data_IF_468049062011
#
_entry.id   IF_468049062011
#
_cell.length_a   1.000
_cell.length_b   1.000
_cell.length_c   1.000
_cell.angle_alpha   90.00
_cell.angle_beta   90.00
_cell.angle_gamma   90.00
#
_symmetry.space_group_name_H-M   'P 1'
#
loop_
_entity.id
_entity.type
_entity.pdbx_description
1 polymer ?
#
# COMPACT_ATOMS: atom_id res chain seq x y z
N UNK A 1 18.61 -19.69 -49.32
CA UNK A 1 19.62 -20.81 -49.46
C UNK A 1 20.01 -21.38 -50.80
N UNK A 2 21.48 -20.98 -50.81
CA UNK A 2 22.43 -21.88 -52.58
C UNK A 2 22.44 -23.23 -52.03
N UNK A 3 22.32 -24.35 -53.19
CA UNK A 3 22.46 -25.32 -52.67
C UNK A 3 23.54 -25.78 -53.82
N UNK A 4 25.18 -26.40 -53.50
CA UNK A 4 25.84 -26.98 -54.43
C UNK A 4 26.82 -27.78 -53.90
N UNK A 5 26.92 -28.82 -55.49
CA UNK A 5 27.69 -30.12 -54.56
C UNK A 5 29.01 -30.02 -54.23
N UNK A 6 29.66 -30.43 -53.31
CA UNK A 6 30.91 -30.02 -52.59
C UNK A 6 32.37 -30.17 -53.42
N UNK A 7 31.84 -31.62 -54.55
CA UNK A 7 33.14 -31.66 -55.56
C UNK A 7 33.01 -30.07 -56.08
N UNK A 8 31.77 -29.89 -56.65
CA UNK A 8 31.83 -28.71 -57.79
C UNK A 8 32.17 -27.31 -56.70
N UNK A 9 32.18 -27.14 -56.08
CA UNK A 9 32.29 -25.81 -55.14
C UNK A 9 34.48 -26.07 -54.54
N UNK A 10 34.54 -27.35 -54.47
CA UNK A 10 36.06 -27.26 -54.46
C UNK A 10 36.69 -27.41 -55.62
N UNK A 11 36.39 -27.52 -56.37
CA UNK A 11 36.71 -27.23 -58.02
C UNK A 11 36.58 -26.17 -58.29
N UNK A 12 35.33 -25.40 -58.31
CA UNK A 12 35.25 -23.74 -58.46
C UNK A 12 36.32 -22.67 -57.70
N UNK A 13 36.81 -22.83 -56.39
CA UNK A 13 37.32 -22.91 -54.86
C UNK A 13 39.27 -22.91 -55.47
N UNK A 14 39.22 -23.96 -56.01
CA UNK A 14 40.74 -24.62 -56.13
C UNK A 14 41.68 -25.20 -55.43
N UNK A 15 40.51 -25.96 -54.00
CA UNK A 15 40.96 -26.60 -53.12
C UNK A 15 40.51 -27.70 -53.04
N UNK A 16 40.68 -28.36 -53.98
CA UNK A 16 40.09 -30.14 -54.21
C UNK A 16 41.21 -30.33 -53.60
N UNK A 17 40.59 -31.02 -52.81
CA UNK A 17 41.45 -32.53 -51.07
C UNK A 17 41.91 -31.77 -50.24
N UNK A 18 41.64 -30.35 -49.98
CA UNK A 18 42.00 -29.34 -48.83
C UNK A 18 40.79 -29.16 -48.07
N UNK A 19 39.81 -28.84 -48.18
CA UNK A 19 38.34 -28.82 -47.35
C UNK A 19 37.95 -30.05 -46.76
N UNK A 20 38.21 -30.00 -45.87
CA UNK A 20 37.95 -31.32 -45.13
C UNK A 20 36.31 -30.94 -43.87
N UNK A 21 35.99 -29.64 -44.06
CA UNK A 21 34.52 -29.78 -43.26
C UNK A 21 33.81 -28.07 -43.88
N UNK A 22 32.60 -28.40 -43.58
CA UNK A 22 31.66 -27.08 -43.95
C UNK A 22 31.06 -25.99 -42.57
N UNK A 23 31.11 -25.34 -42.72
CA UNK A 23 30.99 -24.48 -41.38
C UNK A 23 29.52 -24.10 -41.74
N UNK A 24 28.02 -24.84 -41.70
CA UNK A 24 27.47 -23.79 -42.16
C UNK A 24 25.99 -23.04 -41.72
N UNK A 25 26.61 -23.08 -39.48
CA UNK A 25 25.75 -22.69 -38.69
C UNK A 25 26.52 -21.39 -37.66
N UNK A 26 26.58 -20.20 -38.06
CA UNK A 26 26.81 -18.98 -37.42
C UNK A 26 25.28 -19.04 -36.68
N UNK A 27 24.88 -19.78 -36.57
CA UNK A 27 22.96 -19.35 -35.71
C UNK A 27 23.19 -19.62 -34.54
N UNK A 28 22.36 -18.77 -33.81
CA UNK A 28 21.95 -18.99 -32.38
C UNK A 28 21.40 -19.80 -31.97
N UNK A 29 21.63 -21.25 -32.03
CA UNK A 29 20.73 -22.00 -31.53
C UNK A 29 20.67 -22.19 -29.95
N UNK A 30 19.60 -22.18 -29.74
CA UNK A 30 18.96 -22.68 -28.38
C UNK A 30 19.55 -23.91 -28.12
N UNK A 31 20.34 -24.23 -27.37
CA UNK A 31 21.04 -25.33 -26.83
C UNK A 31 20.10 -26.50 -26.66
N UNK A 32 19.04 -26.40 -26.87
CA UNK A 32 18.11 -27.55 -26.21
C UNK A 32 17.28 -28.17 -28.30
N UNK A 33 17.95 -27.55 -29.62
CA UNK A 33 17.43 -27.78 -30.61
C UNK A 33 18.63 -28.46 -31.15
N UNK A 34 19.93 -28.71 -30.39
CA UNK A 34 20.91 -29.39 -31.48
C UNK A 34 20.72 -30.84 -31.58
N UNK A 35 19.81 -31.78 -30.83
CA UNK A 35 19.76 -33.22 -31.43
C UNK A 35 18.44 -33.27 -32.75
N UNK A 36 17.52 -32.65 -32.48
CA UNK A 36 17.07 -32.45 -33.73
C UNK A 36 17.42 -31.97 -35.00
N UNK A 37 18.33 -31.37 -34.86
CA UNK A 37 19.13 -30.43 -36.19
C UNK A 37 20.47 -31.97 -36.75
N UNK A 38 20.52 -32.60 -35.78
CA UNK A 38 21.22 -33.74 -36.47
C UNK A 38 20.97 -34.88 -36.54
N UNK A 39 19.78 -35.03 -35.89
CA UNK A 39 18.93 -35.91 -36.80
C UNK A 39 17.79 -35.85 -37.92
N UNK A 40 17.89 -34.30 -38.31
CA UNK A 40 17.08 -33.51 -39.80
C UNK A 40 18.59 -33.83 -40.78
N UNK A 41 19.55 -33.47 -40.48
CA UNK A 41 21.20 -33.82 -41.18
C UNK A 41 21.31 -35.28 -41.72
N UNK A 42 21.23 -36.02 -40.90
CA UNK A 42 21.65 -37.19 -40.81
C UNK A 42 20.68 -38.20 -41.82
N UNK A 43 19.48 -37.56 -41.82
CA UNK A 43 18.44 -38.33 -42.24
C UNK A 43 18.32 -37.91 -44.18
N UNK A 44 18.99 -36.96 -44.71
CA UNK A 44 19.53 -36.41 -46.11
C UNK A 44 20.85 -36.71 -46.38
N UNK A 45 21.82 -36.78 -45.74
CA UNK A 45 23.35 -36.84 -45.47
C UNK A 45 23.62 -38.36 -44.58
N UNK A 46 23.89 -39.54 -44.61
CA UNK A 46 23.86 -40.23 -43.79
C UNK A 46 25.28 -40.82 -43.27
N UNK A 47 26.31 -39.91 -44.40
CA UNK A 47 27.51 -39.99 -44.33
C UNK A 47 28.46 -39.32 -43.16
N UNK A 48 27.93 -38.15 -42.67
CA UNK A 48 28.21 -36.69 -42.85
C UNK A 48 28.52 -36.79 -40.74
N UNK A 49 29.90 -36.40 -40.46
CA UNK A 49 29.98 -36.04 -38.86
C UNK A 49 29.46 -34.92 -38.61
N UNK A 50 28.50 -34.49 -38.06
CA UNK A 50 28.02 -33.45 -37.34
C UNK A 50 29.14 -33.22 -35.81
N UNK A 51 29.95 -32.22 -36.00
CA UNK A 51 30.73 -31.51 -34.63
C UNK A 51 30.07 -29.92 -34.46
N UNK A 52 29.66 -29.83 -33.17
CA UNK A 52 29.29 -28.46 -32.61
C UNK A 52 31.05 -28.37 -32.30
N UNK A 53 31.09 -26.67 -32.66
CA UNK A 53 31.81 -25.74 -32.33
C UNK A 53 31.52 -25.12 -30.83
N UNK A 54 31.58 -25.96 -29.53
CA UNK A 54 30.95 -25.25 -28.32
C UNK A 54 32.00 -24.78 -27.64
N UNK A 55 32.18 -23.40 -27.36
CA UNK A 55 33.13 -22.81 -26.31
C UNK A 55 32.89 -21.73 -26.04
N UNK A 56 32.96 -20.71 -27.26
CA UNK A 56 32.83 -19.31 -27.36
C UNK A 56 30.68 -18.73 -27.57
N UNK A 57 29.97 -19.42 -27.61
CA UNK A 57 28.61 -19.12 -27.89
C UNK A 57 28.11 -19.23 -26.60
N UNK A 58 28.24 -20.70 -25.77
CA UNK A 58 27.96 -20.96 -23.79
C UNK A 58 28.56 -20.02 -23.14
N UNK A 59 29.78 -19.74 -23.22
CA UNK A 59 30.52 -18.90 -22.24
C UNK A 59 29.67 -17.09 -22.84
N UNK A 60 28.89 -17.07 -23.78
CA UNK A 60 28.51 -15.67 -23.89
C UNK A 60 26.90 -15.96 -22.97
N UNK A 61 26.53 -16.86 -23.73
CA UNK A 61 24.79 -17.48 -23.10
C UNK A 61 25.03 -17.39 -21.80
N UNK A 62 26.32 -18.23 -21.03
CA UNK A 62 26.06 -18.27 -19.34
C UNK A 62 26.41 -16.98 -18.67
N UNK A 63 27.10 -16.02 -19.23
CA UNK A 63 27.23 -15.01 -18.59
C UNK A 63 26.09 -14.02 -18.82
N UNK A 64 25.11 -14.12 -19.81
CA UNK A 64 23.87 -13.72 -20.06
C UNK A 64 22.84 -14.11 -18.90
N UNK A 65 22.92 -15.49 -18.72
CA UNK A 65 22.03 -15.91 -17.52
C UNK A 65 22.80 -15.66 -16.21
N UNK A 66 23.95 -15.30 -16.00
CA UNK A 66 24.38 -15.20 -14.51
C UNK A 66 24.32 -13.24 -14.45
N UNK A 67 24.46 -12.59 -15.43
CA UNK A 67 24.07 -11.03 -15.47
C UNK A 67 22.07 -10.98 -15.42
N UNK A 68 21.49 -11.84 -16.00
CA UNK A 68 20.04 -11.86 -15.40
C UNK A 68 19.94 -12.17 -14.41
N UNK A 69 20.36 -13.19 -13.68
CA UNK A 69 20.09 -13.99 -12.42
C UNK A 69 20.18 -12.93 -11.22
N UNK A 70 21.53 -11.92 -11.01
CA UNK A 70 22.38 -11.10 -10.48
C UNK A 70 21.23 -9.97 -10.74
N UNK A 71 20.97 -9.43 -11.85
CA UNK A 71 19.95 -8.50 -12.07
C UNK A 71 18.43 -8.47 -10.85
N UNK A 72 18.22 -9.82 -11.99
CA UNK A 72 16.75 -10.50 -10.41
C UNK A 72 17.39 -10.52 -9.19
N UNK A 73 18.16 -10.92 -9.13
CA UNK A 73 18.65 -10.90 -7.16
C UNK A 73 18.49 -9.56 -6.86
N UNK A 74 18.98 -8.86 -7.59
CA UNK A 74 19.58 -7.07 -6.84
C UNK A 74 17.81 -6.68 -7.07
N UNK A 75 17.03 -6.53 -8.01
CA UNK A 75 15.82 -5.95 -7.90
C UNK A 75 15.00 -6.61 -7.11
N UNK A 76 14.96 -8.32 -6.77
CA UNK A 76 14.24 -8.56 -5.24
C UNK A 76 14.19 -8.42 -3.87
N UNK A 77 15.90 -8.09 -4.28
CA UNK A 77 16.56 -7.74 -2.69
C UNK A 77 15.80 -6.02 -2.92
N UNK A 78 15.87 -5.19 -4.05
CA UNK A 78 15.57 -4.30 -3.51
C UNK A 78 13.90 -4.07 -3.36
N UNK A 79 13.17 -4.81 -3.99
CA UNK A 79 12.22 -4.67 -3.31
C UNK A 79 11.29 -5.15 -2.00
N UNK A 80 12.86 -6.36 -1.41
CA UNK A 80 12.29 -6.53 -0.34
C UNK A 80 12.52 -5.50 0.90
N UNK A 81 13.88 -4.61 0.34
CA UNK A 81 14.41 -3.73 1.31
C UNK A 81 13.50 -3.05 1.52
N UNK A 82 12.50 -2.02 0.14
CA UNK A 82 10.90 -1.10 -0.13
C UNK A 82 9.96 -1.85 0.63
N UNK A 83 9.77 -3.11 0.81
CA UNK A 83 8.30 -3.61 1.66
C UNK A 83 8.62 -3.44 2.96
N UNK A 84 9.99 -3.90 3.65
CA UNK A 84 10.33 -3.53 5.05
C UNK A 84 10.23 -2.49 5.47
N UNK A 85 10.26 -1.52 4.82
CA UNK A 85 10.78 -0.09 5.17
C UNK A 85 8.72 0.33 5.32
N UNK A 86 8.43 -0.31 4.07
CA UNK A 86 6.66 0.10 4.24
C UNK A 86 5.90 -0.34 5.81
N UNK A 87 6.44 -1.71 5.65
CA UNK A 87 5.25 -2.47 6.85
C UNK A 87 6.38 -1.80 8.06
N UNK A 88 7.16 -1.63 8.59
CA UNK A 88 7.75 -0.63 9.43
C UNK A 88 6.97 0.60 9.71
N UNK A 89 6.73 1.30 8.91
CA UNK A 89 5.82 2.50 8.71
C UNK A 89 4.44 2.36 9.22
N UNK A 90 4.09 1.22 8.47
CA UNK A 90 2.52 1.13 8.31
C UNK A 90 2.58 0.80 9.98
N UNK A 91 3.16 -0.24 10.60
CA UNK A 91 2.75 -0.59 12.27
C UNK A 91 3.10 0.73 13.05
N UNK A 92 4.24 1.33 12.89
CA UNK A 92 3.98 2.70 13.36
C UNK A 92 2.71 3.75 13.80
N UNK A 93 2.37 3.70 12.56
CA UNK A 93 1.55 4.36 12.14
C UNK A 93 0.14 4.08 12.49
N UNK A 94 -0.31 3.01 12.62
CA UNK A 94 -1.26 1.70 13.53
C UNK A 94 -1.63 2.14 14.65
N UNK A 95 0.18 1.65 15.35
CA UNK A 95 -0.29 1.82 16.95
C UNK A 95 0.07 3.31 17.39
N UNK A 96 0.53 4.20 16.82
CA UNK A 96 0.48 5.66 17.17
C UNK A 96 -1.18 6.19 17.04
N UNK A 97 -1.71 5.91 15.94
CA UNK A 97 -2.88 6.16 15.72
C UNK A 97 -4.19 5.63 16.67
N UNK A 98 -3.87 4.10 17.28
CA UNK A 98 -4.39 3.85 17.99
C UNK A 98 -4.85 4.55 19.29
N UNK A 99 -3.53 4.56 19.87
CA UNK A 99 -3.27 5.20 20.68
C UNK A 99 -3.89 6.63 21.05
N UNK A 100 -3.67 7.49 20.05
CA UNK A 100 -3.96 9.03 20.17
C UNK A 100 -5.41 8.78 20.51
N UNK A 101 -6.07 8.41 19.42
CA UNK A 101 -7.38 7.87 19.54
C UNK A 101 -8.65 7.04 20.84
N UNK A 102 -7.81 6.10 21.15
CA UNK A 102 -7.89 5.90 23.06
C UNK A 102 -8.12 7.37 23.81
N UNK A 103 -6.71 8.04 23.41
CA UNK A 103 -6.36 9.03 24.41
C UNK A 103 -7.14 9.66 24.01
N UNK A 104 -7.69 10.73 23.06
CA UNK A 104 -8.11 11.53 23.02
C UNK A 104 -10.01 11.42 23.09
N UNK A 105 -10.49 9.95 23.05
CA UNK A 105 -11.47 9.47 22.92
C UNK A 105 -11.77 9.75 24.92
N UNK A 106 -11.04 9.34 26.08
CA UNK A 106 -10.54 9.16 27.48
C UNK A 106 -10.58 10.72 27.76
N UNK A 107 -10.01 11.48 26.86
CA UNK A 107 -10.01 12.88 27.17
C UNK A 107 -10.89 13.57 27.26
N UNK A 108 -12.06 13.07 25.96
CA UNK A 108 -13.31 14.19 25.46
C UNK A 108 -14.20 13.69 27.02
N UNK A 109 -14.64 11.87 27.18
CA UNK A 109 -15.13 11.32 28.13
C UNK A 109 -14.77 12.55 29.54
N UNK A 110 -13.52 12.14 30.05
CA UNK A 110 -13.10 13.15 31.51
C UNK A 110 -13.83 14.67 31.30
N UNK A 111 -13.92 15.39 30.13
CA UNK A 111 -13.94 16.79 29.76
C UNK A 111 -15.39 16.58 29.63
N UNK A 112 -16.48 15.70 29.39
CA UNK A 112 -18.03 15.50 29.53
C UNK A 112 -18.25 15.34 30.92
N UNK A 113 -17.90 14.35 31.87
CA UNK A 113 -17.94 13.70 32.88
C UNK A 113 -17.88 15.20 34.04
N UNK A 114 -16.58 16.32 33.22
CA UNK A 114 -16.96 17.25 34.46
C UNK A 114 -17.81 18.55 34.02
N UNK A 115 -17.86 18.46 32.48
CA UNK A 115 -18.74 19.69 32.27
C UNK A 115 -20.42 19.69 32.74
N UNK A 116 -20.39 18.12 33.06
CA UNK A 116 -22.09 17.74 33.40
C UNK A 116 -21.58 17.78 35.20
N UNK A 117 -20.72 17.76 35.93
CA UNK A 117 -20.18 18.10 37.51
C UNK A 117 -20.93 19.24 37.62
N UNK A 118 -20.18 20.62 36.78
CA UNK A 118 -20.14 21.94 36.73
C UNK A 118 -21.46 22.30 36.88
N UNK A 119 -22.15 21.64 35.83
CA UNK A 119 -23.93 22.06 35.92
C UNK A 119 -24.96 21.75 36.03
N UNK A 120 -24.70 20.87 36.93
CA UNK A 120 -25.79 19.88 38.10
C UNK A 120 -26.62 21.23 38.55
N UNK A 121 -26.01 21.97 39.24
CA UNK A 121 -27.16 23.20 39.41
C UNK A 121 -28.30 24.00 38.50
N UNK A 122 -27.79 24.43 37.07
CA UNK A 122 -28.37 24.63 36.27
C UNK A 122 -29.48 23.44 35.70
N UNK A 123 -28.99 22.13 35.37
CA UNK A 123 -30.22 21.19 35.30
C UNK A 123 -30.96 20.38 36.61
N UNK A 124 -30.30 20.33 37.75
CA UNK A 124 -31.72 20.99 38.40
C UNK A 124 -32.46 21.38 38.48
N UNK A 125 -32.22 23.11 38.01
CA UNK A 125 -33.22 24.11 37.35
C UNK A 125 -33.95 23.54 36.74
N UNK A 126 -33.44 23.46 35.93
CA UNK A 126 -34.42 23.07 34.28
C UNK A 126 -35.21 21.21 34.41
N UNK A 127 -35.04 20.83 35.48
CA UNK A 127 -35.96 19.94 36.06
C UNK A 127 -36.98 20.36 36.75
N UNK A 128 -36.88 21.53 37.70
CA UNK A 128 -37.71 21.80 38.56
C UNK A 128 -38.66 22.91 38.05
N UNK A 129 -38.17 23.28 36.99
CA UNK A 129 -39.18 24.17 35.57
C UNK A 129 -39.99 23.09 34.74
N UNK A 130 -39.98 22.03 34.87
CA UNK A 130 -40.69 20.64 34.05
C UNK A 130 -40.02 20.10 32.91
N UNK A 131 -38.61 20.12 32.84
CA UNK A 131 -38.27 19.64 31.60
C UNK A 131 -37.72 18.61 32.35
N UNK A 132 -38.09 17.33 30.83
CA UNK A 132 -38.03 15.91 30.41
C UNK A 132 -36.42 15.66 30.34
N UNK A 133 -36.01 14.76 30.91
CA UNK A 133 -34.90 13.86 31.05
C UNK A 133 -34.30 13.76 29.60
N UNK A 134 -35.57 13.52 28.35
CA UNK A 134 -34.92 13.42 27.28
C UNK A 134 -34.66 14.58 26.73
N UNK A 135 -35.18 15.65 27.06
CA UNK A 135 -34.32 17.18 26.43
C UNK A 135 -33.16 17.51 26.89
N UNK A 136 -33.06 17.12 27.61
CA UNK A 136 -31.34 17.63 28.63
C UNK A 136 -30.23 16.88 27.93
N UNK A 137 -30.80 15.27 27.92
CA UNK A 137 -29.99 14.79 27.15
C UNK A 137 -29.82 15.01 26.30
N UNK A 138 -30.69 15.36 24.92
CA UNK A 138 -30.67 15.85 23.51
C UNK A 138 -29.66 17.35 23.54
N UNK A 139 -29.69 17.71 24.30
CA UNK A 139 -29.08 19.28 24.74
C UNK A 139 -27.47 18.63 24.70
N UNK A 140 -27.19 17.74 26.08
CA UNK A 140 -26.07 17.33 26.10
C UNK A 140 -25.26 16.35 24.40
N UNK A 141 -26.11 15.68 24.50
CA UNK A 141 -25.49 15.24 22.87
C UNK A 141 -24.96 16.02 22.03
N UNK A 142 -26.65 16.69 21.95
CA UNK A 142 -26.00 18.26 20.88
C UNK A 142 -25.19 18.82 20.84
N UNK A 143 -24.93 19.18 22.20
CA UNK A 143 -23.81 19.75 22.24
C UNK A 143 -21.74 19.11 21.69
N UNK A 144 -22.28 17.59 22.70
CA UNK A 144 -21.29 16.63 21.94
C UNK A 144 -21.32 16.78 20.29
N UNK A 145 -22.18 16.58 19.63
CA UNK A 145 -22.07 16.43 18.39
C UNK A 145 -21.55 17.60 17.26
N UNK A 146 -22.29 18.64 18.36
CA UNK A 146 -21.53 20.05 17.37
C UNK A 146 -19.88 20.12 17.35
N UNK A 147 -19.62 20.05 18.56
CA UNK A 147 -18.47 20.01 19.02
C UNK A 147 -17.25 19.07 18.26
N UNK A 148 -17.92 17.64 17.85
CA UNK A 148 -17.18 16.86 17.39
C UNK A 148 -17.35 17.01 15.55
N UNK A 149 -18.34 17.34 15.05
CA UNK A 149 -18.28 17.96 13.87
C UNK A 149 -16.98 19.07 13.26
N UNK A 150 -17.47 19.93 14.41
CA UNK A 150 -16.15 21.24 14.47
C UNK A 150 -14.76 20.43 14.46
N UNK A 151 -14.58 19.43 15.41
CA UNK A 151 -13.11 19.22 15.56
C UNK A 151 -12.79 18.15 14.76
N UNK A 152 -13.55 17.80 13.94
CA UNK A 152 -13.87 16.58 12.95
C UNK A 152 -12.99 16.99 11.51
N UNK A 153 -14.00 18.33 10.98
CA UNK A 153 -13.65 19.67 10.38
C UNK A 153 -11.96 19.87 10.30
N UNK A 154 -12.14 20.31 11.42
CA UNK A 154 -10.12 21.18 11.80
C UNK A 154 -9.23 19.83 11.76
N UNK A 155 -9.60 18.65 12.53
CA UNK A 155 -8.80 18.10 12.37
C UNK A 155 -8.36 16.97 10.90
N UNK A 156 -9.84 17.17 9.97
CA UNK A 156 -9.29 16.56 8.79
C UNK A 156 -8.76 17.72 8.14
N UNK A 157 -8.99 18.66 8.11
CA UNK A 157 -7.87 19.85 7.30
C UNK A 157 -7.14 19.73 7.88
N UNK A 158 -6.40 19.40 9.30
CA UNK A 158 -5.03 19.58 9.59
C UNK A 158 -4.02 18.50 9.23
N UNK A 159 -4.95 17.44 9.27
CA UNK A 159 -4.15 15.65 8.96
C UNK A 159 -4.27 15.78 7.26
N UNK A 160 -4.87 16.56 6.17
CA UNK A 160 -4.28 16.58 4.80
C UNK A 160 -3.59 17.66 5.08
N UNK A 161 -2.67 18.57 5.14
CA UNK A 161 -1.66 19.51 6.00
C UNK A 161 -0.67 18.74 6.11
N UNK A 162 -0.63 17.85 7.15
CA UNK A 162 0.15 17.56 7.96
C UNK A 162 0.64 16.45 6.77
N UNK A 163 -0.11 15.53 6.37
CA UNK A 163 0.35 14.34 5.70
C UNK A 163 0.87 14.69 4.02
N UNK A 164 0.44 15.80 3.55
CA UNK A 164 0.73 16.24 2.66
C UNK A 164 2.25 16.52 2.33
N UNK A 165 2.88 17.54 3.85
CA UNK A 165 4.33 17.93 4.25
C UNK A 165 5.12 16.91 4.47
N UNK A 166 4.01 15.88 5.32
CA UNK A 166 4.78 14.47 5.40
C UNK A 166 5.84 13.71 4.18
N UNK A 167 4.66 13.80 3.23
CA UNK A 167 4.83 13.17 1.41
C UNK A 167 5.72 14.10 1.14
N UNK A 168 6.19 15.17 1.64
CA UNK A 168 7.07 16.52 0.69
C UNK A 168 6.11 16.78 -0.81
N UNK A 169 4.86 17.13 -1.05
CA UNK A 169 3.87 17.09 -2.19
C UNK A 169 3.31 18.08 -1.68
N UNK A 170 3.39 19.58 -2.47
CA UNK A 170 2.35 20.77 -2.23
C UNK A 170 0.99 20.64 -2.52
N UNK A 171 0.24 21.40 -1.44
CA UNK A 171 -0.91 21.20 -0.94
C UNK A 171 -2.00 21.24 -2.23
N UNK A 172 -1.80 22.04 -2.95
CA UNK A 172 -2.15 22.11 -4.41
C UNK A 172 -1.87 20.76 -5.43
N UNK A 173 -1.10 19.98 -5.22
CA UNK A 173 -0.73 18.76 -5.96
C UNK A 173 -2.34 18.27 -6.40
N UNK A 174 -2.19 17.73 -7.99
CA UNK A 174 -2.91 16.87 -8.00
C UNK A 174 -3.39 15.59 -6.92
N UNK A 175 -2.65 15.19 -6.49
CA UNK A 175 -2.81 14.00 -5.62
C UNK A 175 -3.23 14.22 -4.10
N UNK A 176 -3.15 15.72 -3.57
CA UNK A 176 -3.53 16.01 -2.42
C UNK A 176 -5.16 16.37 -2.99
N UNK A 177 -5.56 17.03 -4.01
CA UNK A 177 -6.75 17.78 -4.48
C UNK A 177 -7.47 16.13 -4.25
N UNK A 178 -7.16 14.53 -4.82
CA UNK A 178 -7.26 13.76 -5.03
C UNK A 178 -7.71 13.41 -3.56
N UNK A 179 -6.87 13.28 -2.88
CA UNK A 179 -6.59 12.59 -1.14
C UNK A 179 -8.33 13.70 -0.69
N UNK A 180 -8.25 14.89 -0.52
CA UNK A 180 -9.17 15.82 -0.54
C UNK A 180 -10.20 16.04 -0.49
N UNK A 181 -10.83 15.52 -1.85
CA UNK A 181 -11.82 15.28 -2.72
C UNK A 181 -12.39 13.40 -2.48
N UNK A 182 -11.87 12.52 -1.90
CA UNK A 182 -11.80 11.57 -1.42
C UNK A 182 -13.11 11.16 -0.78
N UNK A 183 -13.83 10.63 -1.33
CA UNK A 183 -15.24 9.87 0.11
C UNK A 183 -14.38 9.15 1.47
N UNK A 184 -13.42 8.79 1.21
CA UNK A 184 -12.66 8.18 2.71
C UNK A 184 -12.44 9.66 3.51
N UNK A 185 -12.66 10.56 3.31
CA UNK A 185 -12.02 12.24 4.51
C UNK A 185 -13.79 12.26 4.63
N UNK A 186 -14.63 12.25 4.24
CA UNK A 186 -15.62 12.30 4.55
C UNK A 186 -16.32 11.15 5.57
N UNK A 187 -15.87 10.17 5.43
CA UNK A 187 -15.77 9.35 6.84
C UNK A 187 -15.48 9.67 7.48
N UNK A 188 -14.05 9.77 7.83
CA UNK A 188 -13.40 10.38 8.74
C UNK A 188 -13.94 11.81 9.48
N UNK A 189 -14.39 12.34 8.66
CA UNK A 189 -15.13 13.58 9.01
C UNK A 189 -16.78 13.32 9.86
N UNK A 190 -17.23 11.79 9.57
CA UNK A 190 -18.23 11.82 10.05
C UNK A 190 -17.72 10.75 10.96
N UNK A 191 -16.72 10.35 11.52
CA UNK A 191 -15.75 9.55 12.75
C UNK A 191 -15.86 11.06 14.12
N UNK A 192 -15.57 11.86 14.10
CA UNK A 192 -15.23 12.70 14.49
C UNK A 192 -16.34 13.26 15.59
N UNK A 193 -17.71 13.36 15.16
CA UNK A 193 -19.06 13.25 16.36
C UNK A 193 -19.30 11.92 16.30
N UNK A 194 -19.34 11.04 15.71
CA UNK A 194 -19.56 9.86 15.76
C UNK A 194 -18.95 9.43 17.53
N UNK A 195 -17.74 9.59 17.41
CA UNK A 195 -16.58 9.10 18.53
C UNK A 195 -17.12 10.17 19.59
N UNK A 196 -17.54 11.33 19.75
CA UNK A 196 -17.48 12.29 20.77
C UNK A 196 -18.94 12.07 20.99
N UNK A 197 -19.45 11.53 20.31
CA UNK A 197 -21.34 11.18 20.96
C UNK A 197 -21.19 10.11 21.29
N UNK A 198 -20.21 9.35 21.49
CA UNK A 198 -20.16 7.73 22.28
C UNK A 198 -19.67 7.88 23.79
N UNK A 199 -18.33 9.03 23.51
CA UNK A 199 -17.75 8.72 24.67
C UNK A 199 -18.23 10.02 25.41
N UNK A 200 -19.33 10.92 25.47
CA UNK A 200 -20.44 11.52 26.02
C UNK A 200 -21.89 10.62 26.36
N UNK A 201 -21.83 9.77 25.55
CA UNK A 201 -22.89 9.23 25.78
C UNK A 201 -23.46 8.83 27.33
N UNK A 202 -22.21 7.79 27.51
CA UNK A 202 -22.13 7.55 29.22
C UNK A 202 -22.55 8.62 30.61
N UNK A 203 -21.53 10.05 30.71
CA UNK A 203 -21.91 11.13 31.36
C UNK A 203 -23.16 11.61 31.08
N UNK A 204 -23.75 11.70 29.79
CA UNK A 204 -24.78 12.30 29.95
C UNK A 204 -26.04 11.94 30.34
N UNK A 205 -25.90 10.27 30.04
CA UNK A 205 -27.02 9.82 30.93
C UNK A 205 -26.82 9.69 32.50
N UNK A 206 -25.83 9.43 33.05
CA UNK A 206 -25.45 9.75 34.55
C UNK A 206 -25.85 10.87 34.63
N UNK A 207 -25.37 11.90 34.27
CA UNK A 207 -25.92 13.77 34.63
C UNK A 207 -27.66 13.59 34.61
N UNK A 208 -27.94 13.26 33.49
CA UNK A 208 -29.36 13.16 33.16
C UNK A 208 -30.32 12.51 34.25
N UNK A 209 -30.06 11.53 34.76
CA UNK A 209 -30.52 10.69 35.40
C UNK A 209 -30.49 10.90 37.28
N UNK A 210 -29.93 11.98 37.67
CA UNK A 210 -29.19 12.57 38.74
C UNK A 210 -30.30 13.51 39.75
N UNK A 211 -30.97 13.04 40.93
CA UNK A 211 -32.04 13.34 41.39
C UNK A 211 -32.38 14.78 42.02
N UNK A 212 -32.96 15.90 41.44
CA UNK A 212 -33.13 17.50 41.82
C UNK A 212 -32.99 17.58 42.99
N UNK A 213 -33.42 17.03 43.81
CA UNK A 213 -33.74 16.59 45.52
C UNK A 213 -32.30 16.43 46.18
N UNK A 214 -31.59 15.90 46.10
CA UNK A 214 -30.42 15.34 46.52
C UNK A 214 -28.95 16.72 46.02
N UNK A 215 -29.14 17.28 44.99
CA UNK A 215 -28.45 18.58 44.94
C UNK A 215 -28.84 19.66 45.08
N UNK A 216 -29.93 19.73 45.46
CA UNK A 216 -30.60 21.25 45.98
C UNK A 216 -30.86 21.17 47.99
N UNK A 217 -30.56 19.57 48.38
CA UNK A 217 -30.45 19.53 49.99
C UNK A 217 -28.94 19.69 50.30
N UNK A 218 -27.84 19.90 49.63
CA UNK A 218 -26.93 19.70 49.96
C UNK A 218 -25.99 20.85 49.96
N UNK A 219 -26.84 22.45 49.42
CA UNK A 219 -26.64 23.54 49.88
C UNK A 219 -27.24 24.66 51.06
#
# INVERSE_FOLDING_TARGET
TVWADLAWVQQKVGATGLISGILALECVCHADQYNTIVADVQSVLPDVQVFEFTSKVQGRAEARQRAAQTSRQAIAAEQEQRQRLRTERARLAVTVSSLAIGGASLWVLLLAYGNARDRRGEIGLLRAVGLGHRHILALLLGKALVMGAIGGAVGALLGVICGAEAAGEPLFSRQTLNLAGNWQLAIIWLLGPALAVVAALWPSLTAAAHDPAEVLGKE
#
